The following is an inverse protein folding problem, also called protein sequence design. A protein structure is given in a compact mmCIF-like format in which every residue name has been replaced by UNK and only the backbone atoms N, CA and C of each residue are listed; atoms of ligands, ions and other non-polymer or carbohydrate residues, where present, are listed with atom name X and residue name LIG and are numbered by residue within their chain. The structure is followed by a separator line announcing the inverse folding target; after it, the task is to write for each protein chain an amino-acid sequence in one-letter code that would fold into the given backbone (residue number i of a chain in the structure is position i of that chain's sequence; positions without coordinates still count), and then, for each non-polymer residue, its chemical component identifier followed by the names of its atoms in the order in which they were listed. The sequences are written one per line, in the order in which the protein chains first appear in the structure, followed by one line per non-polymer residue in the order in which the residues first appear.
data_IF_240246393353
#
_entry.id   IF_240246393353
#
_cell.length_a   1.000
_cell.length_b   1.000
_cell.length_c   1.000
_cell.angle_alpha   90.00
_cell.angle_beta   90.00
_cell.angle_gamma   90.00
#
_symmetry.space_group_name_H-M   'P 1'
#
loop_
_entity.id
_entity.type
_entity.pdbx_description
1 polymer ?
#
# COMPACT_ATOMS: atom_id res chain seq x y z
N UNK A 1 12.36 -15.45 -29.12
CA UNK A 1 12.60 -15.27 -27.94
C UNK A 1 14.09 -15.86 -27.62
N UNK A 2 15.28 -15.05 -27.21
CA UNK A 2 16.15 -15.88 -26.60
C UNK A 2 16.12 -16.29 -25.20
N UNK A 3 16.98 -17.21 -25.08
CA UNK A 3 16.32 -17.70 -23.90
C UNK A 3 16.94 -17.26 -22.77
N UNK A 4 18.11 -16.30 -22.67
CA UNK A 4 18.33 -15.21 -21.58
C UNK A 4 17.29 -14.49 -21.46
N UNK A 5 16.70 -13.52 -22.47
CA UNK A 5 14.99 -12.70 -22.09
C UNK A 5 14.52 -13.71 -21.79
N UNK A 6 14.11 -15.18 -21.38
CA UNK A 6 13.21 -16.05 -20.90
C UNK A 6 13.58 -15.99 -19.73
N UNK A 7 14.66 -16.13 -19.49
CA UNK A 7 15.00 -16.82 -17.88
C UNK A 7 15.10 -15.41 -16.85
N UNK A 8 15.48 -13.84 -17.95
CA UNK A 8 15.00 -12.67 -17.20
C UNK A 8 13.78 -12.52 -16.97
N UNK A 9 13.01 -12.67 -17.65
CA UNK A 9 11.81 -12.17 -17.17
C UNK A 9 10.72 -13.82 -15.97
N UNK A 10 11.45 -15.02 -16.16
CA UNK A 10 11.03 -15.99 -15.71
C UNK A 10 11.61 -15.19 -13.70
N UNK A 11 12.84 -14.26 -14.02
CA UNK A 11 13.47 -14.23 -11.93
C UNK A 11 12.49 -13.28 -11.60
N UNK A 12 12.45 -11.94 -13.15
CA UNK A 12 11.52 -11.00 -12.78
C UNK A 12 10.27 -11.59 -12.21
N UNK A 13 9.12 -12.05 -12.64
CA UNK A 13 7.96 -12.66 -12.59
C UNK A 13 7.85 -13.49 -10.56
N UNK A 14 9.37 -14.22 -10.69
CA UNK A 14 9.71 -14.99 -9.47
C UNK A 14 9.92 -14.24 -8.28
N UNK A 15 10.50 -12.48 -8.50
CA UNK A 15 10.80 -11.44 -7.68
C UNK A 15 9.49 -10.93 -7.14
N UNK A 16 8.69 -10.44 -8.27
CA UNK A 16 7.24 -10.04 -8.35
C UNK A 16 6.10 -11.05 -7.52
N UNK A 17 6.53 -12.31 -7.63
CA UNK A 17 5.58 -13.23 -6.82
C UNK A 17 5.66 -13.14 -5.57
N UNK A 18 7.12 -12.85 -4.86
CA UNK A 18 7.48 -12.80 -3.48
C UNK A 18 7.15 -11.20 -2.77
N UNK A 19 7.34 -10.42 -3.72
CA UNK A 19 7.12 -9.12 -3.17
C UNK A 19 5.77 -8.56 -2.81
N UNK A 20 4.74 -9.11 -3.70
CA UNK A 20 3.60 -8.88 -3.34
C UNK A 20 2.63 -9.29 -1.82
N UNK A 21 2.88 -10.39 -1.30
CA UNK A 21 2.58 -11.16 -0.58
C UNK A 21 3.34 -10.43 0.88
N UNK A 22 4.41 -10.12 0.71
CA UNK A 22 5.36 -9.24 1.32
C UNK A 22 5.08 -7.99 1.69
N UNK A 23 4.68 -7.49 0.59
CA UNK A 23 4.32 -5.97 0.60
C UNK A 23 3.02 -5.86 1.87
N UNK A 24 1.92 -6.49 1.74
CA UNK A 24 1.08 -6.86 2.00
C UNK A 24 0.63 -6.66 3.40
N UNK A 25 1.76 -7.85 3.62
CA UNK A 25 2.01 -8.44 5.14
C UNK A 25 2.37 -6.87 5.97
N UNK A 26 3.72 -6.50 5.23
CA UNK A 26 4.15 -4.99 6.00
C UNK A 26 3.24 -4.08 6.38
N UNK A 27 2.44 -3.98 5.14
CA UNK A 27 1.41 -2.62 5.49
C UNK A 27 0.16 -3.02 6.56
N UNK A 28 -0.07 -4.26 6.76
CA UNK A 28 -1.05 -4.83 7.47
C UNK A 28 -0.41 -4.96 8.98
N UNK A 29 1.15 -5.39 8.61
CA UNK A 29 1.62 -5.31 10.24
C UNK A 29 1.77 -3.88 10.96
N UNK A 30 2.62 -2.62 9.63
CA UNK A 30 2.26 -1.06 9.80
C UNK A 30 1.05 -0.42 10.69
N UNK A 31 -0.12 -1.12 10.05
CA UNK A 31 -1.23 -0.75 10.25
C UNK A 31 -1.40 -1.85 12.00
N UNK A 32 -1.59 -2.38 12.00
CA UNK A 32 -1.59 -3.07 13.56
C UNK A 32 -0.77 -2.44 14.78
N UNK A 33 0.31 -2.26 14.23
CA UNK A 33 1.58 -1.97 15.15
C UNK A 33 1.12 -0.33 15.77
N UNK A 34 0.86 0.22 14.76
CA UNK A 34 0.25 1.69 15.10
C UNK A 34 -0.83 1.82 15.58
N UNK A 35 -1.96 1.25 15.21
CA UNK A 35 -3.41 1.23 16.35
C UNK A 35 -2.74 0.48 17.68
N UNK A 36 -2.11 -0.42 17.79
CA UNK A 36 -1.41 -1.13 19.40
C UNK A 36 -0.78 0.00 19.70
N UNK A 37 0.08 0.88 19.31
CA UNK A 37 1.06 1.88 20.20
C UNK A 37 0.38 3.60 20.40
N UNK A 38 -1.01 3.26 19.52
CA UNK A 38 -1.58 4.65 19.72
C UNK A 38 -1.16 5.92 19.08
N UNK A 39 -0.40 5.27 17.99
CA UNK A 39 0.66 6.93 17.46
C UNK A 39 -0.27 7.74 16.87
N UNK A 40 0.19 9.08 16.77
CA UNK A 40 -0.76 10.54 16.53
C UNK A 40 -0.84 9.93 15.24
N UNK A 41 -0.09 9.51 14.29
CA UNK A 41 -0.56 9.37 12.58
C UNK A 41 -0.45 8.13 12.30
N UNK A 42 -0.84 7.68 11.15
CA UNK A 42 -0.17 6.85 10.27
C UNK A 42 -0.64 6.69 8.86
N UNK A 43 -0.26 5.94 8.06
CA UNK A 43 -0.17 5.98 6.47
C UNK A 43 -0.73 4.26 6.06
N UNK A 44 -1.98 4.95 5.87
CA UNK A 44 -3.01 3.45 4.80
C UNK A 44 -3.03 3.36 3.76
N UNK A 45 -2.83 2.29 2.93
CA UNK A 45 -3.02 1.85 1.21
C UNK A 45 -4.17 1.10 1.37
N UNK A 46 -5.05 1.26 1.17
CA UNK A 46 -6.46 0.54 1.28
C UNK A 46 -6.65 -0.29 0.00
N UNK A 47 -5.91 0.28 -1.41
CA UNK A 47 -5.33 -0.82 -2.47
C UNK A 47 -4.51 -1.82 -1.94
N UNK A 48 -3.64 -1.61 -1.82
CA UNK A 48 -2.25 -2.64 -1.51
C UNK A 48 -2.55 -3.77 -0.78
N UNK A 49 -3.35 -3.93 -0.38
CA UNK A 49 -3.45 -5.37 0.25
C UNK A 49 -4.41 -6.67 -0.19
N UNK A 50 -5.67 -5.54 -1.33
CA UNK A 50 -6.07 -6.22 -2.69
C UNK A 50 -4.71 -6.93 -4.06
N UNK A 51 -3.56 -6.31 -3.98
CA UNK A 51 -2.96 -6.65 -4.55
C UNK A 51 -2.04 -8.81 -4.44
N UNK A 52 -2.52 -8.73 -2.99
CA UNK A 52 -2.18 -9.64 -3.21
C UNK A 52 -2.87 -11.24 -3.57
N UNK A 53 -4.03 -10.90 -3.54
CA UNK A 53 -5.16 -12.13 -4.86
C UNK A 53 -4.36 -11.64 -6.31
N UNK A 54 -3.37 -11.03 -6.52
CA UNK A 54 -2.72 -11.42 -7.56
C UNK A 54 -1.59 -12.41 -7.74
N UNK A 55 -1.07 -12.67 -5.99
CA UNK A 55 -0.19 -13.74 -6.57
C UNK A 55 -0.28 -14.85 -6.86
N UNK A 56 -1.49 -15.98 -7.02
CA UNK A 56 -1.33 -16.91 -8.19
C UNK A 56 -1.30 -16.03 -9.60
N UNK A 57 -1.86 -15.55 -10.49
CA UNK A 57 -1.65 -15.19 -11.29
C UNK A 57 -0.54 -15.17 -11.76
N UNK A 58 0.36 -14.37 -10.98
CA UNK A 58 2.00 -14.10 -10.97
C UNK A 58 2.92 -15.74 -10.92
N UNK A 59 2.48 -16.61 -9.80
CA UNK A 59 2.97 -17.62 -9.18
C UNK A 59 2.98 -18.49 -10.87
N UNK A 60 1.37 -18.73 -11.09
CA UNK A 60 1.29 -19.61 -12.68
C UNK A 60 2.18 -19.10 -13.99
N UNK A 61 2.14 -18.13 -14.00
CA UNK A 61 3.04 -17.02 -15.06
C UNK A 61 4.71 -17.57 -14.61
N UNK A 62 4.88 -17.36 -13.78
CA UNK A 62 6.42 -17.62 -13.37
C UNK A 62 6.84 -19.52 -13.57
N UNK A 63 5.61 -19.86 -13.45
CA UNK A 63 5.64 -21.77 -13.99
C UNK A 63 5.35 -22.08 -15.21
N UNK A 64 5.00 -21.12 -16.17
CA UNK A 64 4.63 -21.50 -17.25
C UNK A 64 6.02 -20.99 -18.50
N UNK A 65 6.58 -19.52 -17.69
CA UNK A 65 7.73 -19.01 -17.95
C UNK A 65 9.02 -20.26 -18.30
N UNK A 66 8.89 -20.93 -17.07
CA UNK A 66 9.79 -21.86 -16.65
C UNK A 66 9.96 -23.20 -17.53
N UNK A 67 8.41 -23.91 -17.95
CA UNK A 67 7.99 -24.54 -18.62
C UNK A 67 8.64 -24.48 -19.82
N UNK A 68 8.23 -22.90 -20.63
CA UNK A 68 8.83 -22.99 -21.72
C UNK A 68 10.53 -22.57 -21.86
N UNK A 69 11.17 -22.16 -20.68
CA UNK A 69 12.85 -22.57 -20.68
C UNK A 69 13.19 -23.15 -20.87
N UNK A 70 12.93 -24.88 -20.21
CA UNK A 70 13.54 -26.24 -20.07
C UNK A 70 12.66 -26.83 -21.22
N UNK A 71 12.25 -25.77 -22.79
CA UNK A 71 11.92 -26.97 -23.75
C UNK A 71 10.86 -27.77 -23.52
N UNK A 72 9.93 -27.39 -22.82
CA UNK A 72 8.26 -28.33 -22.37
C UNK A 72 7.36 -27.06 -23.55
N UNK A 73 6.96 -27.91 -24.62
CA UNK A 73 5.90 -27.52 -25.08
C UNK A 73 4.46 -27.30 -23.81
N UNK A 74 4.21 -25.47 -24.04
CA UNK A 74 3.32 -24.89 -22.93
C UNK A 74 2.09 -25.48 -23.42
N UNK A 75 1.02 -26.36 -23.08
CA UNK A 75 -0.40 -26.81 -23.81
C UNK A 75 -1.38 -25.56 -23.67
N UNK A 76 -1.99 -25.49 -24.63
CA UNK A 76 -3.41 -24.50 -24.50
C UNK A 76 -4.03 -24.82 -23.56
N UNK A 77 -4.17 -25.56 -22.98
CA UNK A 77 -5.04 -25.75 -21.84
C UNK A 77 -4.56 -24.95 -20.56
N UNK A 78 -2.94 -25.14 -20.60
CA UNK A 78 -2.72 -24.55 -19.37
C UNK A 78 -2.52 -22.88 -19.26
N UNK A 79 -2.68 -22.53 -20.78
CA UNK A 79 -2.62 -21.14 -21.51
C UNK A 79 -4.17 -20.81 -21.13
N UNK A 80 -4.88 -21.19 -21.62
CA UNK A 80 -6.46 -21.00 -21.67
C UNK A 80 -6.53 -21.37 -20.02
N UNK A 81 -6.60 -22.12 -19.10
CA UNK A 81 -6.68 -21.95 -17.50
C UNK A 81 -6.31 -20.92 -17.18
N UNK A 82 -4.48 -20.21 -16.78
CA UNK A 82 -4.43 -18.71 -16.50
C UNK A 82 -5.24 -17.76 -17.44
N UNK A 83 -5.38 -17.76 -18.54
CA UNK A 83 -6.61 -16.27 -19.06
C UNK A 83 -7.86 -16.37 -17.56
N UNK A 84 -8.53 -17.49 -17.95
CA UNK A 84 -9.11 -17.89 -17.09
C UNK A 84 -9.29 -17.36 -15.39
N UNK A 85 -8.06 -17.64 -15.11
CA UNK A 85 -7.41 -16.95 -13.53
C UNK A 85 -7.48 -15.68 -13.60
N UNK A 86 -6.58 -15.01 -14.53
CA UNK A 86 -6.29 -13.54 -14.48
C UNK A 86 -7.93 -12.77 -14.64
N UNK A 87 -9.26 -13.04 -15.24
CA UNK A 87 -10.02 -12.77 -15.35
C UNK A 87 -10.86 -12.61 -13.72
N UNK A 88 -11.16 -14.66 -13.34
CA UNK A 88 -11.71 -14.65 -11.76
C UNK A 88 -11.03 -13.61 -10.67
N UNK A 89 -9.15 -13.50 -11.16
CA UNK A 89 -8.59 -12.56 -10.01
C UNK A 89 -8.80 -11.19 -10.00
N UNK A 90 -9.41 -10.48 -11.40
CA UNK A 90 -9.64 -9.59 -11.66
C UNK A 90 -11.21 -8.94 -11.26
N UNK A 91 -12.02 -9.81 -11.47
CA UNK A 91 -13.37 -9.48 -10.85
C UNK A 91 -13.43 -9.34 -9.39
N UNK A 92 -12.52 -10.50 -8.85
CA UNK A 92 -12.17 -10.50 -7.45
C UNK A 92 -11.40 -9.49 -6.71
N UNK A 93 -10.79 -8.64 -7.34
CA UNK A 93 -9.95 -7.76 -7.32
C UNK A 93 -11.13 -6.37 -6.93
N UNK A 94 -11.49 -6.38 -8.08
CA UNK A 94 -12.62 -5.16 -8.28
C UNK A 94 -13.74 -5.13 -7.06
N UNK A 95 -13.89 -6.54 -6.25
CA UNK A 95 -14.71 -6.80 -5.18
C UNK A 95 -13.91 -6.53 -4.05
N UNK A 96 -13.02 -7.37 -3.48
CA UNK A 96 -12.45 -7.30 -2.16
C UNK A 96 -11.96 -5.80 -2.25
N UNK A 97 -11.38 -4.95 -3.06
CA UNK A 97 -10.60 -3.57 -2.40
C UNK A 97 -11.70 -2.71 -1.88
N UNK A 98 -13.20 -2.30 -2.56
CA UNK A 98 -14.21 -1.52 -1.87
C UNK A 98 -14.20 -2.36 -0.39
N UNK A 99 -14.54 -3.52 -0.48
CA UNK A 99 -14.98 -4.40 1.07
C UNK A 99 -13.93 -4.04 1.86
N UNK A 100 -12.65 -4.43 1.54
CA UNK A 100 -11.24 -4.21 2.97
C UNK A 100 -11.36 -2.56 2.87
N UNK A 101 -11.33 -1.98 1.90
CA UNK A 101 -11.70 -0.24 2.20
C UNK A 101 -12.38 0.03 3.17
N UNK A 102 -13.61 -0.52 3.07
CA UNK A 102 -14.55 0.03 4.17
C UNK A 102 -14.76 -0.68 5.58
N UNK A 103 -13.75 -1.67 5.53
CA UNK A 103 -13.64 -2.63 7.02
C UNK A 103 -12.61 -1.90 7.14
N UNK A 104 -11.54 -1.97 6.52
CA UNK A 104 -10.33 -0.57 7.14
C UNK A 104 -10.56 0.35 7.85
N UNK A 105 -11.16 1.30 7.06
CA UNK A 105 -11.99 2.30 7.24
C UNK A 105 -12.61 2.75 8.84
N UNK A 106 -13.57 1.47 8.80
CA UNK A 106 -14.77 1.64 9.78
C UNK A 106 -13.86 1.51 10.96
N UNK A 107 -12.92 -0.10 11.01
CA UNK A 107 -12.47 -0.12 12.24
C UNK A 107 -11.20 0.58 12.90
N UNK A 108 -10.61 1.68 11.62
CA UNK A 108 -9.66 2.71 12.13
C UNK A 108 -10.43 3.71 12.72
N UNK A 109 -11.95 4.09 12.22
CA UNK A 109 -12.78 4.98 12.93
C UNK A 109 -13.32 4.84 14.20
N UNK A 110 -13.65 3.17 14.57
CA UNK A 110 -13.99 2.72 15.70
C UNK A 110 -12.70 3.12 16.98
N UNK A 111 -11.34 3.30 16.79
CA UNK A 111 -10.84 3.52 16.96
C UNK A 111 -10.13 4.77 17.57
N UNK A 112 -11.02 5.92 16.96
CA UNK A 112 -11.06 7.02 17.20
C UNK A 112 -10.04 7.92 16.48
N UNK A 113 -9.39 7.15 15.46
CA UNK A 113 -9.10 7.90 14.48
C UNK A 113 -10.11 9.14 13.19
N UNK A 114 -9.11 9.74 12.80
CA UNK A 114 -9.49 10.67 11.56
C UNK A 114 -9.51 11.20 10.24
N UNK A 115 -9.80 10.76 9.28
CA UNK A 115 -8.94 10.73 7.50
C UNK A 115 -8.40 12.59 7.80
N UNK A 116 -7.60 12.29 7.52
CA UNK A 116 -7.22 14.17 7.24
C UNK A 116 -6.60 13.99 5.44
N UNK A 117 -7.79 14.77 5.26
CA UNK A 117 -7.53 14.63 3.89
C UNK A 117 -6.72 16.21 3.23
N UNK A 118 -6.41 17.00 4.03
CA UNK A 118 -5.42 17.86 3.36
C UNK A 118 -3.89 17.13 3.25
N UNK A 119 -3.33 15.90 4.11
CA UNK A 119 -2.28 15.35 4.10
C UNK A 119 -2.67 14.43 3.00
N UNK A 120 -3.61 13.60 3.05
CA UNK A 120 -3.95 12.57 1.90
C UNK A 120 -5.09 13.35 0.67
N UNK A 121 -4.66 11.98 -0.35
CA UNK A 121 -5.52 12.22 -1.57
C UNK A 121 -5.47 13.01 -2.86
N UNK A 122 -4.42 13.38 -3.12
CA UNK A 122 -4.14 13.59 -4.45
C UNK A 122 -4.11 12.52 -5.81
N UNK A 123 -4.20 11.56 -5.50
CA UNK A 123 -4.14 10.43 -6.91
C UNK A 123 -4.76 8.58 -6.13
N UNK A 124 -5.68 8.11 -7.20
CA UNK A 124 -5.54 6.60 -6.67
C UNK A 124 -4.82 5.99 -6.40
N UNK A 125 -4.86 5.39 -5.11
CA UNK A 125 -3.72 4.61 -4.79
C UNK A 125 -2.52 5.36 -3.58
N UNK A 126 -3.05 6.63 -3.41
CA UNK A 126 -1.91 7.38 -2.67
C UNK A 126 -2.59 6.81 -1.57
N UNK A 127 -1.32 6.67 0.00
CA UNK A 127 -1.38 6.46 1.13
C UNK A 127 -2.63 7.63 1.71
N UNK A 128 -3.84 7.20 2.48
CA UNK A 128 -4.50 7.84 3.20
C UNK A 128 -3.74 8.00 4.53
N UNK A 129 -4.02 9.32 5.30
CA UNK A 129 -3.05 9.71 6.47
C UNK A 129 -4.46 9.63 7.55
N UNK A 130 -4.50 8.84 8.40
CA UNK A 130 -5.36 8.83 9.61
C UNK A 130 -4.25 9.39 10.70
N UNK A 131 -5.43 10.45 11.19
CA UNK A 131 -4.66 11.04 13.10
C UNK A 131 -5.49 10.75 13.84
N UNK A 132 -5.19 11.07 15.37
CA UNK A 132 -5.57 10.76 16.65
C UNK A 132 -6.92 11.46 17.39
N UNK A 133 -6.20 12.78 16.37
CA UNK A 133 -7.02 14.08 16.72
C UNK A 133 -7.94 14.99 15.59
N UNK A 134 -8.20 15.06 15.07
CA UNK A 134 -8.81 15.96 13.93
C UNK A 134 -8.34 17.49 13.83
N UNK A 135 -8.14 17.93 14.68
CA UNK A 135 -7.51 19.25 15.44
C UNK A 135 -6.05 19.48 14.57
N UNK A 136 -5.52 18.36 14.60
CA UNK A 136 -3.83 18.06 14.01
C UNK A 136 -3.83 17.83 12.32
N UNK A 137 -4.87 18.36 11.30
CA UNK A 137 -5.21 18.28 10.31
C UNK A 137 -4.81 19.73 9.42
N UNK A 138 -4.28 20.19 9.46
CA UNK A 138 -3.41 21.85 8.93
C UNK A 138 -3.43 21.75 7.51
N UNK A 139 -4.34 22.69 6.86
CA UNK A 139 -4.21 22.54 5.37
C UNK A 139 -2.85 22.77 4.79
N UNK A 140 -2.27 24.12 5.42
CA UNK A 140 -1.11 24.82 5.04
C UNK A 140 0.47 23.82 4.95
N UNK A 141 0.42 22.33 5.58
CA UNK A 141 1.29 21.40 5.66
C UNK A 141 1.68 20.09 4.87
N UNK A 142 0.47 20.95 3.69
CA UNK A 142 0.22 19.84 2.44
C UNK A 142 2.11 20.18 1.89
N UNK A 143 3.26 21.17 1.61
CA UNK A 143 4.39 21.49 1.14
C UNK A 143 5.44 20.28 1.57
N UNK A 144 5.10 20.37 3.03
CA UNK A 144 5.71 19.33 3.81
C UNK A 144 5.36 18.19 4.58
N UNK A 145 3.96 17.62 3.74
CA UNK A 145 3.39 16.57 4.44
C UNK A 145 4.27 14.69 4.76
N UNK A 146 5.39 14.69 3.92
CA UNK A 146 5.97 13.71 3.91
C UNK A 146 6.75 13.98 5.44
N UNK A 147 7.64 14.68 5.76
CA UNK A 147 8.32 15.21 6.76
C UNK A 147 7.51 14.95 7.81
N UNK A 148 6.44 16.04 8.20
CA UNK A 148 5.48 16.14 8.79
C UNK A 148 4.78 15.11 9.29
N UNK A 149 4.40 14.08 8.55
CA UNK A 149 3.97 12.67 8.94
C UNK A 149 4.65 12.22 9.38
N UNK A 150 6.02 11.79 8.89
CA UNK A 150 6.99 10.60 9.38
C UNK A 150 7.32 11.12 10.85
N UNK A 151 7.46 12.36 11.41
CA UNK A 151 7.52 12.86 12.73
C UNK A 151 6.26 12.59 13.58
N UNK A 152 5.16 13.16 12.80
CA UNK A 152 4.02 12.29 13.68
C UNK A 152 3.42 11.28 13.70
N UNK A 153 3.78 10.24 13.18
CA UNK A 153 3.90 9.00 13.78
C UNK A 153 4.96 8.23 14.40
N UNK A 154 5.54 9.24 15.36
CA UNK A 154 6.67 8.50 16.43
C UNK A 154 6.32 9.50 17.36
N UNK A 155 5.16 10.34 17.19
CA UNK A 155 4.93 10.79 18.45
C UNK A 155 3.58 9.95 19.22
N UNK A 156 2.99 10.33 20.48
CA UNK A 156 2.52 9.70 20.87
C UNK A 156 0.78 10.47 20.96
N UNK A 157 -0.43 9.53 20.58
CA UNK A 157 -1.67 9.94 20.42
C UNK A 157 -1.88 11.66 21.05
N UNK A 158 -1.82 11.67 22.68
CA UNK A 158 -1.67 12.91 23.59
C UNK A 158 -0.82 13.99 23.20
N UNK A 159 -0.22 13.95 22.16
CA UNK A 159 0.55 14.99 21.56
C UNK A 159 -0.18 16.52 21.35
N UNK A 160 0.33 17.94 22.03
CA UNK A 160 -0.09 18.80 21.78
C UNK A 160 -0.94 19.36 20.42
N UNK A 161 -1.68 19.94 20.10
CA UNK A 161 -1.88 20.47 19.26
C UNK A 161 -0.39 21.82 18.54
N UNK A 162 -0.68 22.74 19.65
CA UNK A 162 0.49 24.08 19.50
C UNK A 162 1.98 22.90 19.22
N UNK A 163 2.54 21.72 19.65
CA UNK A 163 3.79 21.05 18.90
C UNK A 163 3.62 20.69 18.07
N UNK A 164 2.45 20.17 17.30
CA UNK A 164 2.38 19.93 15.85
C UNK A 164 2.36 21.45 15.12
N UNK A 165 2.03 22.36 15.55
CA UNK A 165 1.78 23.76 15.19
C UNK A 165 3.15 24.07 14.58
N UNK A 166 4.20 24.25 16.24
CA UNK A 166 5.24 24.70 16.28
C UNK A 166 6.44 23.99 15.45
N UNK A 167 6.21 22.23 14.82
CA UNK A 167 7.01 21.64 13.88
C UNK A 167 6.84 21.89 12.81
N UNK A 168 5.34 22.38 12.21
CA UNK A 168 4.88 22.55 11.28
C UNK A 168 5.56 24.05 10.58
N UNK A 169 5.82 24.67 11.40
CA UNK A 169 6.37 25.71 11.04
C UNK A 169 7.80 26.01 10.67
N UNK A 170 8.41 25.20 11.66
CA UNK A 170 9.96 24.93 11.30
C UNK A 170 10.07 24.27 9.86
N UNK A 171 9.35 23.79 9.58
CA UNK A 171 9.35 22.87 8.29
C UNK A 171 9.28 23.49 7.25
N UNK A 172 8.08 24.85 7.19
CA UNK A 172 7.79 25.13 5.85
C UNK A 172 8.47 26.29 6.42
N UNK A 173 9.13 26.65 7.22
CA UNK A 173 10.36 27.95 7.16
C UNK A 173 11.96 26.94 6.52
N UNK A 174 11.75 25.80 6.99
CA UNK A 174 13.22 25.17 6.34
C UNK A 174 12.77 24.98 4.55
N UNK A 175 11.56 24.67 4.22
CA UNK A 175 11.49 24.39 3.01
C UNK A 175 11.45 25.72 2.10
N UNK A 176 10.94 26.98 2.32
CA UNK A 176 11.26 28.97 2.35
C UNK A 176 12.46 29.12 1.92
N UNK A 177 13.84 28.28 2.35
CA UNK A 177 15.07 28.09 2.54
C UNK A 177 15.61 27.56 1.06
N UNK A 178 15.11 26.54 0.78
CA UNK A 178 15.27 25.60 -0.31
C UNK A 178 15.00 26.18 -1.42
#
# INVERSE_FOLDING_TARGET
MDRVKLFCFFALFCVLTLLLPYATFSEVSQVSTALGEHVLAFRERSFSPSLVLATPVFAVLTYLLWLRATHAQVSDRLLSGWFKLCGVTLVLMLIATPIYTYLIEHHISAQGYTLCSAYGRGTIGSADIWLANESHCIKDGFPVRNELVDWLSQQPSDTSAQQVKQKLAELLEADSKR
#
